data_IF_144845480106
#
_entry.id   IF_144845480106
#
_cell.length_a   1.000
_cell.length_b   1.000
_cell.length_c   1.000
_cell.angle_alpha   90.00
_cell.angle_beta   90.00
_cell.angle_gamma   90.00
#
_symmetry.space_group_name_H-M   'P 1'
#
loop_
_entity.id
_entity.type
_entity.pdbx_description
1 polymer ?
#
# COMPACT_ATOMS: atom_id res chain seq x y z
N UNK A 1 -7.09 47.80 36.02
CA UNK A 1 -8.60 46.90 36.79
C UNK A 1 -7.89 45.71 36.86
N UNK A 2 -7.08 45.05 37.71
CA UNK A 2 -6.81 43.73 37.44
C UNK A 2 -8.03 42.97 38.17
N UNK A 3 -7.98 41.50 37.52
CA UNK A 3 -8.33 40.09 38.22
C UNK A 3 -8.07 39.11 36.77
N UNK A 4 -7.35 38.55 37.38
CA UNK A 4 -7.14 37.23 38.99
C UNK A 4 -8.47 36.34 38.70
N UNK A 5 -7.86 35.05 37.78
CA UNK A 5 -8.67 33.68 37.97
C UNK A 5 -7.76 32.36 38.25
N UNK A 6 -6.89 31.65 39.17
CA UNK A 6 -7.53 30.91 39.96
C UNK A 6 -7.26 29.38 38.69
N UNK A 7 -6.27 28.81 38.79
CA UNK A 7 -6.11 27.23 38.66
C UNK A 7 -6.71 26.64 39.64
N UNK A 8 -7.07 25.58 39.18
CA UNK A 8 -7.53 24.18 39.85
C UNK A 8 -7.08 23.26 39.38
N UNK A 9 -5.70 22.46 40.18
CA UNK A 9 -5.80 20.79 39.96
C UNK A 9 -6.90 19.85 40.23
N UNK A 10 -6.88 18.84 39.84
CA UNK A 10 -7.47 17.83 40.90
C UNK A 10 -6.17 16.16 41.28
N UNK A 11 -6.12 16.20 42.36
CA UNK A 11 -5.49 14.93 42.66
C UNK A 11 -5.39 14.10 42.27
N UNK A 12 -4.54 13.39 42.40
CA UNK A 12 -4.01 11.83 42.46
C UNK A 12 -4.25 11.12 43.20
N UNK A 13 -4.97 9.84 42.83
CA UNK A 13 -5.32 8.67 43.96
C UNK A 13 -4.54 7.61 43.15
N UNK A 14 -3.66 6.77 44.44
CA UNK A 14 -3.02 5.68 44.06
C UNK A 14 -3.77 4.29 44.49
N UNK A 15 -3.99 3.51 43.74
CA UNK A 15 -4.87 2.21 43.94
C UNK A 15 -3.97 1.26 43.85
N UNK A 16 -3.47 0.58 44.84
CA UNK A 16 -2.16 -0.31 44.84
C UNK A 16 -3.06 -2.00 45.33
N UNK A 17 -3.21 -2.66 44.09
CA UNK A 17 -3.33 -4.62 44.66
C UNK A 17 -2.89 -5.18 43.76
N UNK A 18 -1.83 -5.94 44.70
CA UNK A 18 -1.23 -7.12 44.39
C UNK A 18 -2.51 -8.41 44.42
N UNK A 19 -1.77 -9.51 43.52
CA UNK A 19 -2.37 -10.57 43.23
C UNK A 19 -1.50 -11.42 42.34
N UNK A 20 -0.41 -12.46 43.09
CA UNK A 20 0.00 -13.33 42.18
C UNK A 20 -0.62 -14.49 42.47
N UNK A 21 0.09 -15.65 41.99
CA UNK A 21 -0.77 -16.55 40.89
C UNK A 21 -0.95 -17.72 41.77
N UNK A 22 -1.78 -18.66 41.62
CA UNK A 22 -2.04 -20.04 42.46
C UNK A 22 -1.66 -21.19 41.45
N UNK A 23 -0.86 -22.27 41.89
CA UNK A 23 -1.03 -23.38 40.99
C UNK A 23 -1.46 -24.52 41.55
N UNK A 24 -1.80 -25.83 40.44
CA UNK A 24 -2.69 -26.97 41.66
C UNK A 24 -1.42 -27.80 41.71
N UNK A 25 -1.37 -28.48 42.77
CA UNK A 25 -0.26 -29.16 43.29
C UNK A 25 -0.78 -30.92 42.72
N UNK A 26 0.15 -31.38 42.37
CA UNK A 26 0.12 -32.82 42.08
C UNK A 26 -0.18 -33.84 43.62
N UNK A 27 -0.97 -34.94 43.45
CA UNK A 27 -1.61 -35.98 43.80
C UNK A 27 -1.62 -37.75 43.30
N UNK A 28 -0.52 -38.52 43.35
CA UNK A 28 -0.38 -39.77 42.92
C UNK A 28 -1.55 -40.38 43.78
N UNK A 29 -2.37 -41.24 43.21
CA UNK A 29 -2.86 -42.61 43.68
C UNK A 29 -2.91 -44.25 42.76
N UNK A 30 -1.26 -44.67 43.35
CA UNK A 30 -1.40 -46.12 43.37
C UNK A 30 -1.68 -46.86 42.43
N UNK A 31 -1.02 -47.96 42.25
CA UNK A 31 -1.49 -49.15 41.31
C UNK A 31 -2.37 -50.20 42.11
N UNK A 32 -2.45 -51.40 41.19
CA UNK A 32 -3.11 -52.80 41.09
C UNK A 32 -4.43 -52.63 41.24
N UNK A 33 -5.10 -53.34 39.74
CA UNK A 33 -5.70 -54.38 40.11
C UNK A 33 -5.99 -54.60 38.49
N UNK A 34 -5.03 -56.10 38.20
CA UNK A 34 -5.15 -56.68 36.79
C UNK A 34 -6.13 -58.42 37.61
N UNK A 35 -7.47 -58.27 36.48
CA UNK A 35 -7.20 -59.89 36.18
C UNK A 35 -8.03 -60.36 34.94
N UNK A 36 -7.23 -61.00 34.70
CA UNK A 36 -7.53 -62.09 33.54
C UNK A 36 -7.70 -61.59 31.97
N UNK A 37 -7.36 -62.48 31.37
CA UNK A 37 -7.25 -63.07 30.03
C UNK A 37 -8.87 -63.53 29.33
N UNK A 38 -9.31 -62.07 28.35
CA UNK A 38 -10.77 -62.49 27.60
C UNK A 38 -9.88 -62.50 26.19
N UNK A 39 -11.02 -63.97 25.67
CA UNK A 39 -10.38 -64.31 24.29
C UNK A 39 -10.01 -63.12 23.14
N UNK A 40 -9.30 -63.61 21.83
CA UNK A 40 -9.03 -62.87 20.44
C UNK A 40 -10.95 -62.69 19.73
N UNK A 41 -11.56 -61.71 19.65
CA UNK A 41 -12.54 -61.31 19.07
C UNK A 41 -12.18 -61.40 18.18
N UNK A 42 -12.91 -62.38 17.38
CA UNK A 42 -12.80 -62.63 15.73
C UNK A 42 -13.53 -61.17 14.30
N UNK A 43 -12.60 -60.88 14.06
CA UNK A 43 -12.28 -59.82 12.94
C UNK A 43 -14.30 -60.25 12.35
N UNK A 44 -14.96 -59.57 12.30
CA UNK A 44 -16.04 -59.58 11.68
C UNK A 44 -16.18 -58.24 10.96
N UNK A 45 -16.06 -58.41 9.23
CA UNK A 45 -16.59 -57.48 8.31
C UNK A 45 -16.67 -55.93 8.43
N UNK A 46 -15.63 -55.98 7.35
CA UNK A 46 -15.70 -54.12 7.38
C UNK A 46 -17.75 -53.68 6.82
N UNK A 47 -17.47 -52.41 7.45
CA UNK A 47 -19.27 -51.83 7.49
C UNK A 47 -18.34 -50.66 6.47
N UNK A 48 -18.40 -50.38 5.42
CA UNK A 48 -17.93 -48.94 4.47
C UNK A 48 -18.41 -47.75 5.74
N UNK A 49 -17.16 -47.35 5.93
CA UNK A 49 -17.52 -46.08 6.74
C UNK A 49 -17.63 -45.09 5.39
N UNK A 50 -19.04 -44.44 5.51
CA UNK A 50 -19.92 -43.71 5.16
C UNK A 50 -19.08 -42.45 4.22
N UNK A 51 -18.69 -42.25 3.48
CA UNK A 51 -17.86 -40.84 2.73
C UNK A 51 -19.19 -39.78 3.58
N UNK A 52 -18.65 -39.46 4.96
CA UNK A 52 -19.62 -38.37 5.11
C UNK A 52 -19.18 -37.02 4.03
N UNK A 53 -19.75 -36.65 2.93
CA UNK A 53 -19.68 -35.66 2.17
C UNK A 53 -19.77 -34.60 2.63
N UNK A 54 -18.39 -33.78 2.73
CA UNK A 54 -18.30 -32.10 3.48
C UNK A 54 -19.31 -31.22 2.37
N UNK A 55 -20.31 -31.01 3.07
CA UNK A 55 -21.23 -30.43 2.05
C UNK A 55 -20.71 -28.93 2.47
N UNK A 56 -20.04 -27.92 1.31
CA UNK A 56 -19.53 -26.91 1.50
C UNK A 56 -20.57 -25.98 2.15
N UNK A 57 -20.46 -24.88 2.69
CA UNK A 57 -21.70 -24.22 3.00
C UNK A 57 -21.92 -23.54 1.57
N UNK A 58 -23.02 -23.24 1.02
CA UNK A 58 -22.97 -22.34 -0.14
C UNK A 58 -23.68 -21.77 0.40
N UNK A 59 -22.98 -20.01 -0.04
CA UNK A 59 -23.21 -18.74 0.15
C UNK A 59 -24.89 -18.98 -0.53
N UNK A 60 -25.52 -17.97 0.08
CA UNK A 60 -26.56 -17.17 -0.66
C UNK A 60 -26.36 -16.35 -2.15
N UNK A 61 -27.30 -16.40 -2.81
CA UNK A 61 -27.28 -14.94 -4.41
C UNK A 61 -27.14 -13.73 -3.46
N UNK A 62 -27.58 -13.92 -2.70
CA UNK A 62 -27.43 -11.81 -2.06
C UNK A 62 -26.00 -11.74 -1.69
N UNK A 63 -25.58 -12.83 -0.97
CA UNK A 63 -24.21 -12.26 -0.45
C UNK A 63 -23.12 -12.42 -1.82
N UNK A 64 -23.71 -13.25 -2.57
CA UNK A 64 -22.47 -13.05 -3.45
C UNK A 64 -22.44 -12.01 -4.69
N UNK A 65 -23.92 -11.18 -4.77
CA UNK A 65 -23.46 -10.08 -5.09
C UNK A 65 -23.23 -8.86 -4.28
N UNK A 66 -23.56 -8.80 -2.96
CA UNK A 66 -23.08 -7.87 -2.13
C UNK A 66 -21.23 -7.79 -1.92
N UNK A 67 -20.98 -9.18 -1.77
CA UNK A 67 -19.13 -9.54 -1.88
C UNK A 67 -18.66 -8.98 -3.45
N UNK A 68 -19.51 -8.92 -4.38
CA UNK A 68 -19.35 -8.99 -5.49
C UNK A 68 -19.18 -7.27 -5.91
N UNK A 69 -19.99 -6.75 -5.74
CA UNK A 69 -20.58 -5.21 -5.59
C UNK A 69 -19.43 -4.15 -4.58
N UNK A 70 -18.75 -4.86 -3.62
CA UNK A 70 -17.58 -4.33 -2.70
C UNK A 70 -16.01 -4.70 -3.51
N UNK A 71 -16.48 -5.52 -3.83
CA UNK A 71 -14.99 -5.67 -5.16
C UNK A 71 -15.04 -4.25 -5.99
N UNK A 72 -15.96 -4.82 -6.88
CA UNK A 72 -16.27 -3.24 -7.59
C UNK A 72 -15.83 -2.39 -7.20
N UNK A 73 -16.49 -1.73 -6.06
CA UNK A 73 -16.14 -0.45 -5.07
C UNK A 73 -14.74 -0.52 -4.89
N UNK A 74 -13.84 -1.12 -4.24
CA UNK A 74 -12.58 -1.16 -3.98
C UNK A 74 -11.60 -0.59 -5.03
N UNK A 75 -12.10 -1.10 -5.94
CA UNK A 75 -10.83 -1.11 -7.60
C UNK A 75 -11.64 0.43 -7.72
N UNK A 76 -12.75 0.82 -8.01
CA UNK A 76 -13.09 2.41 -8.27
C UNK A 76 -12.63 3.25 -7.31
N UNK A 77 -12.79 3.31 -6.03
CA UNK A 77 -12.38 4.23 -5.24
C UNK A 77 -10.60 4.18 -5.42
N UNK A 78 -10.36 3.07 -5.40
CA UNK A 78 -8.54 2.71 -5.83
C UNK A 78 -8.02 3.65 -6.95
N UNK A 79 -8.53 3.80 -8.18
CA UNK A 79 -8.38 4.09 -9.13
C UNK A 79 -9.31 5.68 -8.98
N UNK A 80 -9.96 5.85 -8.53
CA UNK A 80 -10.95 7.12 -8.56
C UNK A 80 -10.28 7.99 -7.83
N UNK A 81 -9.31 7.66 -6.39
CA UNK A 81 -8.49 8.63 -5.68
C UNK A 81 -7.09 9.21 -6.07
N UNK A 82 -7.26 9.26 -7.93
CA UNK A 82 -6.17 10.53 -8.72
C UNK A 82 -5.29 8.99 -9.26
N UNK A 83 -5.39 7.68 -9.00
CA UNK A 83 -4.54 6.73 -9.78
C UNK A 83 -4.94 6.61 -11.38
N UNK A 84 -6.09 6.85 -11.42
CA UNK A 84 -6.81 6.17 -12.92
C UNK A 84 -6.91 5.55 -13.56
N UNK A 85 -5.87 4.98 -13.60
CA UNK A 85 -5.11 3.29 -14.41
C UNK A 85 -4.72 2.61 -13.19
N UNK A 86 -4.46 1.42 -13.39
CA UNK A 86 -3.52 0.09 -13.08
C UNK A 86 -3.50 -1.18 -13.60
N UNK A 87 -2.52 -2.10 -13.03
CA UNK A 87 -1.97 -3.30 -13.42
C UNK A 87 -3.03 -4.09 -13.14
N UNK A 88 -3.10 -5.41 -13.61
CA UNK A 88 -3.88 -6.20 -12.77
C UNK A 88 -3.06 -6.93 -11.65
N UNK A 89 -1.93 -7.08 -11.96
CA UNK A 89 -1.05 -7.31 -10.14
C UNK A 89 -1.46 -6.45 -8.89
N UNK A 90 -1.67 -4.91 -9.52
CA UNK A 90 -1.61 -4.30 -8.55
C UNK A 90 -3.01 -4.42 -7.80
N UNK A 91 -4.47 -4.54 -9.00
CA UNK A 91 -6.13 -4.94 -8.81
C UNK A 91 -6.03 -5.85 -8.14
N UNK A 92 -5.17 -6.65 -7.97
CA UNK A 92 -5.10 -8.21 -7.13
C UNK A 92 -4.93 -8.31 -5.81
N UNK A 93 -3.99 -7.11 -5.69
CA UNK A 93 -3.18 -6.26 -4.19
C UNK A 93 -4.50 -5.48 -3.58
N UNK A 94 -5.38 -5.04 -4.40
CA UNK A 94 -6.33 -4.32 -3.60
C UNK A 94 -7.34 -4.80 -3.43
N UNK A 95 -7.86 -6.14 -4.28
CA UNK A 95 -8.66 -6.70 -3.81
C UNK A 95 -8.27 -8.11 -2.72
N UNK A 96 -6.77 -8.36 -2.41
CA UNK A 96 -6.80 -9.56 -1.61
C UNK A 96 -7.18 -10.50 -1.86
N UNK A 97 -7.28 -11.47 -2.98
CA UNK A 97 -8.02 -12.62 -4.12
C UNK A 97 -6.37 -12.89 -4.83
N UNK A 98 -6.90 -14.24 -5.46
CA UNK A 98 -6.34 -14.36 -6.21
C UNK A 98 -6.20 -13.67 -7.59
N UNK A 99 -5.20 -13.81 -8.53
CA UNK A 99 -4.90 -13.46 -9.82
C UNK A 99 -6.06 -13.81 -10.92
N UNK A 100 -6.33 -15.27 -10.74
CA UNK A 100 -7.27 -15.33 -11.69
C UNK A 100 -9.07 -15.12 -11.31
N UNK A 101 -9.17 -14.79 -9.94
CA UNK A 101 -10.21 -14.09 -9.50
C UNK A 101 -10.60 -13.17 -10.35
N UNK A 102 -9.21 -12.03 -9.62
CA UNK A 102 -9.15 -10.59 -10.23
C UNK A 102 -9.34 -10.33 -11.54
N UNK A 103 -8.92 -11.67 -12.25
CA UNK A 103 -9.01 -10.98 -14.20
C UNK A 103 -10.39 -11.23 -14.48
N UNK A 104 -11.43 -12.40 -13.87
CA UNK A 104 -13.07 -12.42 -13.88
C UNK A 104 -13.68 -11.30 -13.37
N UNK A 105 -13.09 -10.57 -12.69
CA UNK A 105 -13.93 -9.35 -11.53
C UNK A 105 -13.56 -8.39 -13.13
N UNK A 106 -12.65 -7.91 -12.74
CA UNK A 106 -12.01 -6.46 -14.25
C UNK A 106 -12.73 -7.19 -15.36
N UNK A 107 -12.69 -8.53 -16.25
CA UNK A 107 -13.64 -8.47 -17.61
C UNK A 107 -14.84 -8.28 -17.21
N UNK A 108 -15.57 -8.31 -16.04
CA UNK A 108 -17.24 -8.18 -15.45
C UNK A 108 -17.08 -7.03 -15.51
N UNK A 109 -16.43 -6.16 -14.57
CA UNK A 109 -16.38 -4.07 -14.65
C UNK A 109 -16.21 -3.75 -15.99
N UNK A 110 -15.70 -4.14 -16.92
CA UNK A 110 -15.14 -3.54 -17.99
C UNK A 110 -16.43 -4.09 -19.51
N UNK A 111 -17.44 -5.05 -19.08
CA UNK A 111 -18.68 -5.29 -19.52
C UNK A 111 -19.24 -4.22 -19.50
N UNK A 112 -19.53 -4.08 -18.01
CA UNK A 112 -20.26 -3.03 -17.12
C UNK A 112 -19.88 -1.88 -17.47
N UNK A 113 -18.95 -1.49 -18.46
CA UNK A 113 -18.68 -0.19 -18.96
C UNK A 113 -18.19 1.02 -17.42
N UNK A 114 -17.30 0.08 -16.35
CA UNK A 114 -17.18 0.61 -15.56
C UNK A 114 -15.28 1.28 -15.31
N UNK A 115 -14.82 -0.02 -16.01
CA UNK A 115 -13.16 0.28 -16.49
C UNK A 115 -13.38 -0.09 -18.39
N UNK A 116 -12.14 0.11 -18.64
CA UNK A 116 -11.78 0.45 -19.78
C UNK A 116 -10.29 -0.28 -19.90
N UNK A 117 -9.94 -1.90 -20.47
CA UNK A 117 -9.17 -2.41 -20.74
C UNK A 117 -7.99 -1.41 -21.99
N UNK A 118 -6.41 -1.14 -21.59
CA UNK A 118 -5.33 -0.85 -22.62
C UNK A 118 -4.62 -2.26 -22.49
N UNK A 119 -3.73 -2.82 -24.07
CA UNK A 119 -3.02 -2.41 -23.95
C UNK A 119 -1.95 -2.17 -24.45
N UNK A 120 -0.42 -2.23 -23.79
CA UNK A 120 0.56 -1.39 -23.48
C UNK A 120 2.01 -2.18 -24.99
N UNK A 121 2.39 -1.40 -25.62
CA UNK A 121 3.41 -1.93 -26.54
C UNK A 121 4.04 -3.04 -25.90
N UNK A 122 4.71 -2.98 -24.92
CA UNK A 122 5.07 -4.50 -24.07
C UNK A 122 4.46 -5.39 -23.46
N UNK A 123 3.15 -5.51 -24.23
CA UNK A 123 2.37 -6.67 -24.11
C UNK A 123 1.23 -6.54 -22.68
N UNK A 124 1.60 -5.56 -21.95
CA UNK A 124 1.04 -5.51 -20.42
C UNK A 124 -0.47 -4.82 -20.55
N UNK A 125 -1.18 -6.06 -19.83
CA UNK A 125 -2.78 -5.22 -19.59
C UNK A 125 -2.25 -3.82 -18.65
N UNK A 126 -3.23 -2.98 -18.75
CA UNK A 126 -3.71 -2.07 -17.71
C UNK A 126 -5.30 -1.96 -18.01
N UNK A 127 -5.93 -1.36 -16.33
CA UNK A 127 -7.34 -0.80 -16.30
C UNK A 127 -7.50 0.07 -16.08
N UNK A 128 -8.37 1.17 -16.94
CA UNK A 128 -8.34 2.81 -16.20
C UNK A 128 -9.94 2.87 -16.17
N UNK A 129 -10.16 3.76 -14.98
CA UNK A 129 -11.91 3.84 -14.85
C UNK A 129 -12.11 4.99 -15.96
N UNK A 130 -13.88 4.35 -15.81
CA UNK A 130 -14.63 5.14 -17.17
C UNK A 130 -15.07 6.65 -15.96
N UNK A 131 -16.16 7.50 -17.23
CA UNK A 131 -16.78 8.38 -16.39
C UNK A 131 -18.16 7.32 -15.96
N UNK A 132 -18.36 6.29 -15.96
CA UNK A 132 -19.64 5.90 -15.37
C UNK A 132 -18.86 5.23 -13.92
N UNK A 133 -17.59 4.78 -14.00
CA UNK A 133 -16.63 4.13 -12.80
C UNK A 133 -17.02 5.11 -12.10
N UNK A 134 -16.36 6.83 -12.36
CA UNK A 134 -15.91 7.66 -11.37
C UNK A 134 -17.43 7.93 -10.57
N UNK A 135 -18.65 7.74 -11.04
CA UNK A 135 -20.00 8.25 -10.18
C UNK A 135 -20.27 7.25 -9.50
N UNK A 136 -19.14 6.42 -9.02
CA UNK A 136 -19.40 4.96 -8.04
C UNK A 136 -18.07 5.38 -6.88
N UNK A 137 -17.49 6.29 -7.13
CA UNK A 137 -16.80 6.92 -6.17
C UNK A 137 -16.78 7.37 -5.67
N UNK A 138 -16.47 7.49 -4.00
CA UNK A 138 -17.09 8.03 -2.97
C UNK A 138 -16.56 9.55 -2.97
N UNK A 139 -15.36 9.76 -2.82
CA UNK A 139 -15.00 11.66 -3.52
C UNK A 139 -14.26 10.85 -4.34
N UNK A 140 -15.25 12.06 -5.43
CA UNK A 140 -15.07 12.48 -7.16
C UNK A 140 -14.07 13.93 -7.06
N UNK A 141 -13.26 14.59 -6.16
CA UNK A 141 -12.06 15.71 -6.28
C UNK A 141 -11.39 15.37 -7.01
N UNK A 142 -10.60 14.37 -7.04
CA UNK A 142 -9.35 14.21 -8.47
C UNK A 142 -9.71 13.43 -9.09
N UNK A 143 -10.85 12.54 -9.23
CA UNK A 143 -11.16 11.90 -10.24
C UNK A 143 -11.16 11.98 -11.94
N UNK A 144 -10.31 11.57 -12.43
CA UNK A 144 -10.42 11.58 -13.64
C UNK A 144 -10.64 10.67 -14.38
N UNK A 145 -11.50 10.41 -15.79
CA UNK A 145 -11.04 9.20 -16.63
C UNK A 145 -10.48 8.77 -17.49
N UNK A 146 -9.97 7.64 -17.65
CA UNK A 146 -9.03 7.09 -18.60
C UNK A 146 -9.17 7.52 -19.74
N UNK A 147 -8.15 7.56 -20.82
CA UNK A 147 -8.33 7.60 -21.95
C UNK A 147 -7.14 7.08 -22.95
N UNK A 148 -7.89 5.82 -23.29
CA UNK A 148 -7.21 4.65 -24.51
C UNK A 148 -6.12 5.86 -24.87
N UNK A 149 -4.48 4.93 -25.04
CA UNK A 149 -3.47 5.65 -25.97
C UNK A 149 -2.88 6.93 -25.39
N UNK A 150 -3.39 7.38 -24.66
CA UNK A 150 -2.90 8.53 -24.03
C UNK A 150 -1.98 8.36 -23.02
N UNK A 151 -1.48 6.90 -22.46
CA UNK A 151 -0.36 6.18 -21.42
C UNK A 151 0.83 6.46 -21.97
N UNK A 152 1.72 7.14 -21.31
CA UNK A 152 3.29 7.17 -21.93
C UNK A 152 4.12 6.83 -21.77
N UNK A 153 4.44 5.16 -21.90
CA UNK A 153 5.45 4.19 -22.00
C UNK A 153 5.88 4.62 -20.89
N UNK A 154 6.97 5.52 -20.80
CA UNK A 154 7.92 6.19 -20.41
C UNK A 154 7.63 6.24 -18.47
N UNK A 155 6.21 6.50 -18.13
CA UNK A 155 6.02 6.45 -17.02
C UNK A 155 5.11 5.46 -16.44
N UNK A 156 5.23 4.69 -17.20
CA UNK A 156 4.19 3.14 -16.65
C UNK A 156 4.80 2.22 -15.53
N UNK A 157 6.19 2.48 -15.44
CA UNK A 157 6.90 1.46 -14.87
C UNK A 157 6.91 2.18 -13.38
N UNK A 158 7.29 3.67 -13.45
CA UNK A 158 6.90 4.62 -12.44
C UNK A 158 5.70 4.51 -11.68
N UNK A 159 4.89 5.00 -12.48
CA UNK A 159 3.39 4.94 -11.85
C UNK A 159 2.84 3.34 -11.25
N UNK A 160 3.19 2.87 -11.68
CA UNK A 160 3.01 1.20 -11.51
C UNK A 160 3.60 0.70 -9.74
N UNK A 161 5.07 1.28 -9.85
CA UNK A 161 5.75 1.35 -8.26
C UNK A 161 5.48 2.36 -7.54
N UNK A 162 4.72 3.60 -7.85
CA UNK A 162 4.21 4.31 -6.73
C UNK A 162 3.16 3.82 -6.23
N UNK A 163 2.33 3.30 -7.01
CA UNK A 163 0.82 2.27 -6.61
C UNK A 163 1.41 1.33 -5.91
N UNK A 164 2.22 0.51 -6.10
CA UNK A 164 2.73 -0.56 -4.63
C UNK A 164 3.49 0.38 -3.60
N UNK A 165 4.13 1.14 -3.56
CA UNK A 165 4.70 2.00 -2.37
C UNK A 165 3.36 2.79 -1.79
N UNK A 166 2.28 2.90 -2.34
CA UNK A 166 0.66 2.89 -1.74
C UNK A 166 0.41 1.65 -1.15
N UNK A 167 0.06 0.69 -1.67
CA UNK A 167 -0.22 -0.42 -1.15
C UNK A 167 0.70 -1.03 0.38
N UNK A 168 1.54 -0.43 0.00
CA UNK A 168 2.87 -0.97 1.11
C UNK A 168 2.39 -0.02 2.33
N UNK A 169 2.53 1.26 1.66
CA UNK A 169 2.01 2.28 3.14
C UNK A 169 0.73 2.35 3.97
N UNK A 170 -0.68 2.26 2.92
CA UNK A 170 -1.77 1.56 3.51
C UNK A 170 -1.50 0.61 4.29
N UNK A 171 -0.73 -0.55 4.38
CA UNK A 171 -0.44 -1.95 4.82
C UNK A 171 0.04 -1.44 6.32
N UNK A 172 0.83 -0.73 6.67
CA UNK A 172 1.52 0.05 8.18
C UNK A 172 0.45 1.05 8.27
N UNK A 173 -0.82 1.54 7.56
CA UNK A 173 -1.87 2.33 8.11
C UNK A 173 -1.60 3.83 7.84
N UNK A 174 -0.61 3.91 6.93
CA UNK A 174 -0.41 5.47 6.55
C UNK A 174 -2.23 5.94 5.99
N UNK A 175 -2.32 6.67 6.00
CA UNK A 175 -3.85 7.28 5.74
C UNK A 175 -3.25 8.41 4.76
N UNK A 176 -4.82 9.27 4.09
CA UNK A 176 -4.59 10.74 3.41
C UNK A 176 -3.81 10.69 2.31
N UNK A 177 -3.33 9.02 1.64
CA UNK A 177 -2.89 9.25 0.05
C UNK A 177 -3.17 10.53 -1.13
N UNK A 178 -2.07 10.55 -1.14
CA UNK A 178 -2.54 11.73 -2.55
C UNK A 178 -1.63 11.26 -3.54
N UNK A 179 -1.83 11.00 -4.75
CA UNK A 179 -0.61 10.84 -5.59
C UNK A 179 -0.29 12.09 -6.25
N UNK A 180 0.79 12.08 -6.73
CA UNK A 180 1.31 13.36 -7.52
C UNK A 180 0.67 14.30 -8.18
N UNK A 181 -0.18 13.29 -9.13
CA UNK A 181 -0.82 14.10 -10.15
C UNK A 181 -1.81 14.81 -9.55
N UNK A 182 -2.58 14.22 -8.38
CA UNK A 182 -3.83 14.88 -8.06
C UNK A 182 -3.25 15.77 -6.68
N UNK A 183 -1.81 16.38 -6.59
CA UNK A 183 -1.12 17.16 -5.76
C UNK A 183 -1.48 18.42 -6.68
N UNK A 184 -1.09 18.39 -7.89
CA UNK A 184 -0.64 19.83 -9.02
C UNK A 184 -2.12 20.01 -8.87
N UNK A 185 -3.42 19.42 -8.55
CA UNK A 185 -5.11 20.59 -8.68
C UNK A 185 -5.37 20.74 -7.24
N UNK A 186 -4.45 20.49 -6.10
CA UNK A 186 -4.59 20.50 -5.07
C UNK A 186 -4.30 22.20 -4.46
N UNK A 187 -5.20 23.10 -4.02
CA UNK A 187 -4.67 24.13 -4.11
C UNK A 187 -4.52 24.33 -2.54
N UNK A 188 -4.68 23.41 -1.41
CA UNK A 188 -3.63 23.01 -0.49
C UNK A 188 -2.58 22.62 -0.26
N UNK A 189 -2.14 22.44 -1.45
CA UNK A 189 -0.93 21.91 -1.33
C UNK A 189 0.10 23.19 -1.27
N UNK A 190 1.14 23.06 0.01
CA UNK A 190 2.31 23.88 0.11
C UNK A 190 3.24 24.05 -0.08
N UNK A 191 3.55 22.70 -0.58
CA UNK A 191 5.17 21.94 -0.53
C UNK A 191 5.60 22.77 -2.00
N UNK A 192 6.81 22.90 -1.76
CA UNK A 192 7.91 23.73 -2.54
C UNK A 192 7.95 22.33 -3.67
N UNK A 193 8.46 21.56 -3.81
CA UNK A 193 8.29 20.32 -4.98
C UNK A 193 7.00 19.49 -4.56
N UNK A 194 6.68 19.30 -5.92
CA UNK A 194 5.80 17.87 -6.11
C UNK A 194 6.37 16.75 -6.35
N UNK A 195 6.29 15.96 -5.02
CA UNK A 195 6.22 14.49 -4.56
C UNK A 195 5.81 13.81 -6.05
N UNK A 196 5.86 12.24 -5.75
CA UNK A 196 5.46 11.29 -6.45
C UNK A 196 4.03 10.78 -5.71
N UNK A 197 4.34 11.16 -4.41
CA UNK A 197 2.59 11.09 -3.73
C UNK A 197 3.13 11.75 -2.01
N UNK A 198 2.07 11.92 -1.47
CA UNK A 198 2.04 12.54 0.12
C UNK A 198 1.27 11.67 0.68
N UNK A 199 1.19 11.63 2.34
CA UNK A 199 0.12 10.48 3.16
C UNK A 199 0.66 11.47 4.34
N UNK A 200 -0.11 10.90 5.13
CA UNK A 200 0.15 10.64 6.72
C UNK A 200 0.43 9.48 7.04
N UNK A 201 1.81 9.62 8.42
CA UNK A 201 1.77 8.19 8.94
C UNK A 201 2.09 8.61 10.37
N UNK A 202 1.49 7.63 11.03
CA UNK A 202 1.45 8.03 12.48
C UNK A 202 1.57 9.83 12.61
N UNK A 203 0.66 10.36 12.02
CA UNK A 203 0.64 11.63 12.87
C UNK A 203 1.38 12.66 12.03
N UNK A 204 2.29 12.17 11.15
CA UNK A 204 3.33 12.71 10.37
C UNK A 204 3.41 12.94 9.45
N UNK A 205 3.35 14.26 8.68
CA UNK A 205 3.34 14.87 7.17
C UNK A 205 4.21 14.28 6.83
N UNK A 206 4.35 13.63 5.47
CA UNK A 206 5.20 12.46 4.24
C UNK A 206 5.06 12.75 3.27
N UNK A 207 6.06 12.77 2.59
CA UNK A 207 6.05 12.55 1.05
C UNK A 207 7.03 11.36 0.53
N UNK A 208 6.71 10.93 -0.69
CA UNK A 208 7.01 9.80 -1.44
C UNK A 208 7.79 10.59 -3.14
N UNK A 209 9.00 10.22 -2.94
CA UNK A 209 9.77 10.34 -4.32
C UNK A 209 10.29 8.82 -4.41
N UNK A 210 9.70 8.70 -5.70
CA UNK A 210 10.26 7.46 -6.64
C UNK A 210 11.11 7.13 -7.31
N UNK A 211 12.75 6.74 -6.90
CA UNK A 211 13.95 7.31 -8.15
C UNK A 211 14.22 5.70 -8.70
N UNK A 212 13.47 5.25 -9.70
CA UNK A 212 13.88 4.32 -10.55
C UNK A 212 15.31 5.00 -11.65
N UNK A 213 16.12 6.08 -11.61
CA UNK A 213 17.36 6.39 -11.89
C UNK A 213 17.56 7.39 -10.84
N UNK A 214 18.90 7.63 -10.50
CA UNK A 214 19.59 8.95 -10.05
C UNK A 214 19.45 9.79 -10.97
N UNK A 215 18.53 11.16 -10.75
CA UNK A 215 18.47 12.54 -11.49
C UNK A 215 19.55 12.71 -11.69
N UNK A 216 20.10 13.98 -12.28
CA UNK A 216 21.72 14.58 -12.09
C UNK A 216 21.79 15.49 -11.00
N UNK A 217 23.37 15.40 -10.60
CA UNK A 217 23.10 16.01 -9.04
C UNK A 217 22.38 17.53 -9.48
N UNK A 218 22.96 18.17 -9.93
CA UNK A 218 22.06 19.52 -10.09
C UNK A 218 20.74 19.52 -9.66
N UNK A 219 19.93 18.61 -10.65
CA UNK A 219 18.85 18.32 -10.13
C UNK A 219 18.39 17.82 -8.76
N UNK A 220 19.14 16.82 -8.55
CA UNK A 220 18.97 16.76 -7.16
C UNK A 220 19.09 17.71 -6.21
N UNK A 221 20.49 18.18 -6.09
CA UNK A 221 20.67 18.83 -5.06
C UNK A 221 19.40 20.15 -5.52
N UNK A 222 18.76 20.68 -5.89
CA UNK A 222 17.35 21.31 -6.14
C UNK A 222 16.83 20.49 -5.65
N UNK A 223 16.20 19.49 -6.04
CA UNK A 223 15.34 18.80 -5.25
C UNK A 223 15.43 19.02 -3.66
N UNK A 224 16.66 18.86 -3.26
CA UNK A 224 17.26 18.17 -1.63
C UNK A 224 16.70 19.96 -0.97
N UNK A 225 17.50 20.60 -1.78
CA UNK A 225 17.43 22.21 -1.37
C UNK A 225 15.87 22.13 -0.87
N UNK A 226 14.50 21.65 -1.68
CA UNK A 226 13.33 22.72 -1.52
C UNK A 226 12.90 21.90 -0.65
N UNK A 227 13.15 20.54 -0.04
CA UNK A 227 12.61 19.52 0.65
C UNK A 227 13.30 20.26 2.13
N UNK A 228 14.57 20.81 1.86
CA UNK A 228 15.14 21.21 2.87
C UNK A 228 14.19 22.46 3.72
N UNK A 229 14.03 23.02 2.67
CA UNK A 229 12.76 24.37 2.70
C UNK A 229 11.69 24.31 3.51
N UNK A 230 11.31 23.00 2.95
CA UNK A 230 9.38 22.52 3.69
C UNK A 230 9.66 21.62 4.52
N UNK A 231 10.96 21.35 5.46
CA UNK A 231 10.97 20.65 6.45
C UNK A 231 11.94 21.56 7.50
N UNK A 232 11.81 22.76 7.33
CA UNK A 232 12.34 23.89 8.38
C UNK A 232 11.12 25.26 8.25
N UNK A 233 10.49 25.52 6.80
CA UNK A 233 9.71 26.27 7.13
C UNK A 233 8.33 25.59 7.80
N UNK A 234 7.75 26.56 8.81
CA UNK A 234 7.25 26.48 9.99
C UNK A 234 6.00 27.05 9.57
N UNK A 235 4.95 26.71 9.20
CA UNK A 235 3.29 27.33 8.93
C UNK A 235 2.39 27.33 10.76
N UNK A 236 2.17 28.10 11.46
CA UNK A 236 1.58 27.72 12.43
C UNK A 236 2.41 26.80 13.51
N UNK A 237 3.85 27.22 13.29
CA UNK A 237 4.74 26.69 14.87
C UNK A 237 5.05 25.51 14.09
N UNK A 238 4.57 24.51 13.01
CA UNK A 238 4.53 23.64 12.46
C UNK A 238 5.65 23.31 11.46
N UNK A 239 6.27 21.97 11.18
CA UNK A 239 6.97 22.18 9.58
C UNK A 239 5.89 21.76 8.98
N UNK A 240 5.56 22.40 7.50
CA UNK A 240 5.03 21.94 6.09
C UNK A 240 4.95 20.53 6.15
N UNK A 241 6.28 19.88 6.38
CA UNK A 241 6.87 18.56 6.12
C UNK A 241 7.59 17.81 7.45
N UNK A 242 6.94 16.47 7.67
CA UNK A 242 8.08 15.79 8.56
C UNK A 242 9.19 15.08 8.07
N UNK A 243 8.75 14.18 6.99
CA UNK A 243 9.92 13.12 6.16
C UNK A 243 9.72 13.19 4.97
N UNK A 244 10.87 13.16 3.95
CA UNK A 244 10.79 12.45 2.83
C UNK A 244 11.27 11.15 2.80
N UNK A 245 10.36 10.60 2.29
CA UNK A 245 10.78 8.67 1.51
C UNK A 245 11.37 8.30 0.54
N UNK A 246 12.54 8.02 0.37
CA UNK A 246 13.01 7.86 -0.79
C UNK A 246 13.15 6.27 -1.47
N UNK A 247 12.55 5.95 -1.93
CA UNK A 247 12.04 4.11 -2.85
C UNK A 247 13.28 4.31 -4.24
N UNK A 248 14.01 3.76 -4.01
CA UNK A 248 15.20 3.49 -5.41
C UNK A 248 15.70 1.88 -5.22
N UNK A 249 16.17 1.71 -6.62
CA UNK A 249 17.23 0.55 -6.64
C UNK A 249 18.81 0.97 -6.32
N UNK A 250 18.92 2.05 -6.08
CA UNK A 250 20.36 3.06 -6.22
C UNK A 250 20.83 3.18 -4.41
N UNK A 251 20.13 2.71 -3.12
CA UNK A 251 20.11 3.48 -2.03
C UNK A 251 21.32 4.30 -2.07
N UNK A 252 22.60 3.58 -2.14
CA UNK A 252 23.86 4.41 -1.30
C UNK A 252 24.38 5.66 -2.08
N UNK A 253 23.89 5.96 -3.66
CA UNK A 253 24.42 6.64 -4.46
C UNK A 253 23.17 8.05 -4.04
N UNK A 254 21.71 7.80 -3.52
CA UNK A 254 21.02 8.82 -2.50
C UNK A 254 21.58 9.30 -1.63
N UNK A 255 22.01 8.08 -0.86
CA UNK A 255 22.76 8.45 0.72
C UNK A 255 23.69 9.44 0.49
N UNK A 256 24.60 8.75 -0.43
CA UNK A 256 26.00 9.90 -1.04
C UNK A 256 25.28 11.61 -1.12
N UNK A 257 24.67 11.50 -2.07
CA UNK A 257 23.43 12.86 -2.27
C UNK A 257 23.45 14.07 -1.17
N UNK A 258 22.40 12.56 -0.18
CA UNK A 258 21.69 13.39 0.72
C UNK A 258 23.21 13.60 2.07
N UNK A 259 24.27 12.92 2.10
CA UNK A 259 25.71 13.45 2.96
C UNK A 259 26.16 14.81 2.33
N UNK A 260 26.34 14.91 1.11
CA UNK A 260 26.98 15.99 0.05
C UNK A 260 26.16 17.18 0.25
N UNK A 261 24.47 17.15 0.20
CA UNK A 261 23.42 18.08 0.74
C UNK A 261 22.19 18.43 1.49
N UNK A 262 22.63 17.35 2.15
CA UNK A 262 21.67 17.91 3.57
C UNK A 262 22.51 17.85 4.67
N UNK A 263 21.93 19.02 5.39
CA UNK A 263 22.74 19.42 6.88
C UNK A 263 22.35 18.54 7.73
N UNK A 264 23.80 18.12 8.80
CA UNK A 264 23.37 16.65 9.45
C UNK A 264 22.50 16.41 10.01
N UNK A 265 21.45 18.02 11.14
CA UNK A 265 20.62 17.69 11.72
C UNK A 265 19.40 17.24 10.91
N UNK A 266 19.20 17.27 9.61
CA UNK A 266 18.17 16.84 8.98
C UNK A 266 18.38 15.61 8.49
N UNK A 267 19.32 14.95 8.41
CA UNK A 267 18.97 13.73 7.79
C UNK A 267 18.34 12.81 7.98
N UNK A 268 18.20 12.72 9.74
CA UNK A 268 17.48 11.60 9.71
C UNK A 268 15.73 11.79 9.09
N UNK A 269 15.55 12.85 8.64
CA UNK A 269 14.27 12.91 8.48
C UNK A 269 13.57 12.47 7.12
N UNK A 270 15.19 12.20 6.20
CA UNK A 270 15.31 11.93 4.63
C UNK A 270 15.12 9.77 5.02
N UNK A 271 14.77 9.22 4.54
CA UNK A 271 14.50 7.68 4.53
C UNK A 271 14.43 7.02 3.66
N UNK A 272 15.67 6.32 3.07
CA UNK A 272 16.26 5.73 1.77
C UNK A 272 16.05 4.29 2.17
N UNK A 273 15.04 3.89 0.94
CA UNK A 273 14.38 2.19 1.09
C UNK A 273 14.65 2.16 -0.03
N UNK A 274 15.25 0.40 -0.05
CA UNK A 274 15.80 -0.10 -1.29
C UNK A 274 14.24 -0.28 -2.31
N UNK A 275 14.66 -0.42 -2.97
CA UNK A 275 13.46 -1.30 -4.15
C UNK A 275 14.09 -2.76 -4.46
N UNK A 276 13.98 -3.77 -3.86
CA UNK A 276 14.10 -4.94 -4.65
C UNK A 276 13.62 -5.41 -5.79
N UNK A 277 14.36 -5.32 -7.00
CA UNK A 277 13.86 -5.48 -8.37
C UNK A 277 13.62 -6.89 -8.71
N UNK A 278 13.95 -7.81 -8.13
CA UNK A 278 14.20 -8.73 -8.33
C UNK A 278 12.39 -9.54 -8.16
N UNK A 279 11.65 -8.78 -7.32
CA UNK A 279 10.44 -9.16 -7.10
C UNK A 279 9.47 -9.05 -8.17
N UNK A 280 9.54 -7.85 -9.20
CA UNK A 280 9.03 -7.43 -10.34
C UNK A 280 9.92 -7.07 -11.46
N UNK A 281 9.39 -8.40 -12.16
CA UNK A 281 10.09 -7.96 -14.05
C UNK A 281 9.62 -7.29 -14.72
N UNK A 282 9.63 -5.84 -14.28
CA UNK A 282 9.75 -4.32 -15.24
C UNK A 282 11.06 -5.01 -16.23
N UNK A 283 11.03 -5.86 -16.77
CA UNK A 283 12.26 -5.13 -18.17
C UNK A 283 11.94 -3.96 -18.74
N UNK A 284 12.58 -2.87 -18.35
CA UNK A 284 13.06 -1.34 -18.91
C UNK A 284 12.69 -1.92 -20.25
N UNK A 285 12.86 -1.03 -21.33
CA UNK A 285 13.34 -1.26 -22.86
C UNK A 285 14.56 -0.89 -22.23
N UNK A 286 15.59 -1.71 -23.18
CA UNK A 286 17.25 -0.99 -23.31
C UNK A 286 17.50 0.19 -23.69
N UNK A 287 18.17 0.75 -23.42
CA UNK A 287 18.46 2.24 -23.92
C UNK A 287 19.18 2.03 -25.04
N UNK A 288 18.38 2.43 -26.51
CA UNK A 288 18.60 2.55 -27.65
C UNK A 288 20.18 3.41 -27.47
N UNK A 289 21.00 2.64 -26.93
CA UNK A 289 22.50 3.20 -27.23
C UNK A 289 22.65 3.46 -28.94
N UNK A 290 22.10 4.62 -29.22
CA UNK A 290 22.33 5.42 -30.09
C UNK A 290 24.03 4.83 -31.07
N UNK A 291 23.66 3.99 -32.48
CA UNK A 291 24.99 3.76 -33.46
C UNK A 291 25.64 5.53 -33.72
N UNK A 292 26.67 5.09 -33.28
CA UNK A 292 27.77 6.13 -33.72
C UNK A 292 27.69 5.85 -35.26
N UNK A 293 26.98 7.02 -36.14
CA UNK A 293 27.41 6.36 -37.79
C UNK A 293 28.50 7.32 -37.77
N UNK A 294 29.41 6.66 -37.74
CA UNK A 294 30.76 7.08 -38.13
C UNK A 294 31.08 6.11 -39.13
N UNK A 295 30.62 6.13 -40.57
CA UNK A 295 31.46 5.33 -41.60
C UNK A 295 30.96 6.37 -42.83
N UNK A 296 32.20 6.99 -43.50
CA UNK A 296 32.91 7.36 -44.34
C UNK A 296 32.29 6.61 -45.44
#
# INVERSE_FOLDING_TARGET
MNNTEQQQQPSQQTDTTNNAPLTPNESEVSRNDIPAQAKPAIFTEDKPLAKKRFVLPVKSNSEIQKRSAEKELSIVNFLGSGEVWSSLFILTHVLKIEVHQTRVTLKRMVNKKLLKEETLPDKTKIYGITNTGIALVKDQTNSKSFQIGKTPQSTVAHHLLTQKVRLLSESIKATDWLPGKAIYKDKNYHLINIADASYIFQGMSCVLEVELFVKSHKRMKKILENYISDLTDTQYGKPLLDRVYYFTPHPELIKQLLDQYVPAGLRSRFVVIQLNTEIYPFRSPKPIVGGDDSSK
#
